data_IF_538394591501
#
_entry.id   IF_538394591501
#
_cell.length_a   1.000
_cell.length_b   1.000
_cell.length_c   1.000
_cell.angle_alpha   90.00
_cell.angle_beta   90.00
_cell.angle_gamma   90.00
#
_symmetry.space_group_name_H-M   'P 1'
#
loop_
_entity.id
_entity.type
_entity.pdbx_description
1 polymer ?
#
# COMPACT_ATOMS: atom_id res chain seq x y z
N UNK A 1 -21.68 4.41 1.50
CA UNK A 1 -20.97 5.62 1.11
C UNK A 1 -20.33 5.23 -0.17
N UNK A 2 -19.85 6.13 -1.07
CA UNK A 2 -19.58 5.62 -2.68
C UNK A 2 -18.15 5.87 -2.93
N UNK A 3 -17.40 6.76 -2.24
CA UNK A 3 -16.31 7.60 -1.38
C UNK A 3 -15.67 7.86 -0.37
N UNK A 4 -14.15 7.97 -0.39
CA UNK A 4 -13.42 8.49 0.87
C UNK A 4 -12.67 9.65 0.31
N UNK A 5 -12.60 10.96 1.03
CA UNK A 5 -11.36 11.74 0.26
C UNK A 5 -10.31 11.81 1.55
N UNK A 6 -9.31 12.61 1.35
CA UNK A 6 -8.91 13.49 2.20
C UNK A 6 -9.15 13.97 3.13
N UNK A 7 -10.21 14.98 3.05
CA UNK A 7 -11.33 15.41 3.65
C UNK A 7 -11.82 14.98 4.86
N UNK A 8 -12.40 13.57 4.49
CA UNK A 8 -12.37 12.58 5.33
C UNK A 8 -11.93 11.96 6.56
N UNK A 9 -10.34 11.85 5.95
CA UNK A 9 -9.22 11.61 6.59
C UNK A 9 -9.23 12.46 7.69
N UNK A 10 -8.69 13.80 7.31
CA UNK A 10 -8.68 15.02 7.94
C UNK A 10 -9.36 15.20 9.14
N UNK A 11 -11.04 15.02 8.94
CA UNK A 11 -11.95 15.34 9.78
C UNK A 11 -11.82 14.17 10.62
N UNK A 12 -11.45 13.40 10.57
CA UNK A 12 -11.52 11.77 11.59
C UNK A 12 -10.18 11.49 12.16
N UNK A 13 -8.96 12.18 11.79
CA UNK A 13 -7.69 11.81 12.14
C UNK A 13 -6.70 12.71 12.67
N UNK A 14 -7.04 13.99 12.10
CA UNK A 14 -6.04 15.58 12.33
C UNK A 14 -7.00 16.43 13.34
N UNK A 15 -7.79 15.93 14.57
CA UNK A 15 -8.31 15.87 15.44
C UNK A 15 -7.86 16.82 16.79
N UNK A 16 -6.50 16.69 16.60
CA UNK A 16 -5.63 16.86 18.30
C UNK A 16 -4.19 18.01 17.91
N UNK A 17 -3.96 18.70 18.67
CA UNK A 17 -2.37 19.62 18.15
C UNK A 17 -1.25 18.45 17.87
N UNK A 18 -1.40 17.53 18.32
CA UNK A 18 -0.52 16.55 17.73
C UNK A 18 -0.70 16.02 16.17
N UNK A 19 -1.89 15.60 16.02
CA UNK A 19 -2.13 14.87 14.29
C UNK A 19 -2.01 16.29 13.40
N UNK A 20 -2.51 17.63 13.99
CA UNK A 20 -2.16 18.87 13.10
C UNK A 20 -1.12 18.91 12.96
N UNK A 21 0.02 18.57 13.42
CA UNK A 21 1.39 18.96 13.26
C UNK A 21 2.09 17.80 12.38
N UNK A 22 1.62 16.72 12.78
CA UNK A 22 1.80 15.27 11.63
C UNK A 22 1.97 15.97 10.20
N UNK A 23 0.39 16.27 9.88
CA UNK A 23 0.41 16.54 8.85
C UNK A 23 0.76 18.08 8.34
N UNK A 24 1.07 18.89 9.30
CA UNK A 24 1.73 20.34 8.91
C UNK A 24 3.22 19.92 8.32
N UNK A 25 3.66 18.94 9.23
CA UNK A 25 5.21 18.72 8.46
C UNK A 25 4.97 18.00 7.56
N UNK A 26 4.57 16.69 7.38
CA UNK A 26 3.78 16.26 6.38
C UNK A 26 4.10 16.89 4.77
N UNK A 27 3.68 17.90 4.86
CA UNK A 27 2.80 18.92 3.89
C UNK A 27 4.29 19.71 3.46
N UNK A 28 5.05 19.95 4.59
CA UNK A 28 6.40 20.76 4.60
C UNK A 28 7.34 20.46 3.89
N UNK A 29 7.48 18.42 4.15
CA UNK A 29 8.80 18.13 3.76
C UNK A 29 9.28 18.40 2.42
N UNK A 30 9.86 18.68 1.93
CA UNK A 30 10.68 19.14 0.93
C UNK A 30 10.36 17.87 0.04
N UNK A 31 10.64 16.80 0.02
CA UNK A 31 10.52 15.36 -0.45
C UNK A 31 8.92 15.18 -1.27
N UNK A 32 7.82 15.75 -0.32
CA UNK A 32 6.26 16.07 -0.20
C UNK A 32 5.82 17.17 -1.09
N UNK A 33 6.56 18.09 -1.79
CA UNK A 33 6.02 19.05 -2.48
C UNK A 33 5.16 18.41 -3.71
N UNK A 34 5.79 17.67 -4.72
CA UNK A 34 5.09 16.81 -5.50
C UNK A 34 4.03 15.85 -4.85
N UNK A 35 4.32 15.16 -4.17
CA UNK A 35 3.51 13.63 -3.09
C UNK A 35 2.39 14.52 -2.38
N UNK A 36 2.01 15.73 -2.16
CA UNK A 36 1.24 15.84 -1.19
C UNK A 36 -0.24 16.41 -2.15
N UNK A 37 0.20 17.09 -3.31
CA UNK A 37 -1.11 17.47 -4.22
C UNK A 37 -1.68 16.57 -4.46
N UNK A 38 -1.51 15.67 -5.29
CA UNK A 38 -1.93 14.39 -5.78
C UNK A 38 -1.93 13.30 -4.67
N UNK A 39 -1.88 13.18 -3.58
CA UNK A 39 -2.40 12.44 -2.42
C UNK A 39 -3.74 13.26 -2.00
N UNK A 40 -3.56 14.38 -1.63
CA UNK A 40 -4.80 15.53 -1.27
C UNK A 40 -5.76 15.28 -2.37
N UNK A 41 -5.54 15.47 -3.75
CA UNK A 41 -6.71 15.51 -4.26
C UNK A 41 -6.92 14.10 -4.77
N UNK A 42 -6.80 13.32 -3.90
CA UNK A 42 -7.44 11.59 -4.39
C UNK A 42 -8.62 11.41 -3.76
N UNK A 43 -9.47 10.45 -4.72
CA UNK A 43 -10.75 10.10 -4.20
C UNK A 43 -10.30 8.29 -4.80
N UNK A 44 -11.04 7.96 -3.27
CA UNK A 44 -11.05 6.66 -3.28
C UNK A 44 -12.69 6.23 -3.56
N UNK A 45 -12.61 5.39 -4.70
CA UNK A 45 -13.96 5.48 -5.59
C UNK A 45 -14.17 4.47 -5.27
N UNK A 46 -12.87 3.62 -6.93
CA UNK A 46 -13.08 1.96 -7.00
C UNK A 46 -13.17 1.38 -5.74
N UNK A 47 -12.59 1.64 -5.22
CA UNK A 47 -11.98 0.36 -3.92
C UNK A 47 -13.36 -0.12 -3.73
N UNK A 48 -14.49 0.68 -3.60
CA UNK A 48 -16.25 0.94 -3.26
C UNK A 48 -17.10 0.26 -4.31
N UNK A 49 -16.99 0.21 -5.17
CA UNK A 49 -17.64 -0.37 -6.63
C UNK A 49 -16.77 -1.77 -7.26
N UNK A 50 -15.42 -2.59 -6.74
CA UNK A 50 -15.41 -3.40 -6.99
C UNK A 50 -16.04 -4.61 -6.14
N UNK A 51 -16.08 -5.64 -6.63
CA UNK A 51 -16.42 -6.85 -6.20
C UNK A 51 -15.18 -8.05 -5.56
N UNK A 52 -15.42 -9.11 -4.87
CA UNK A 52 -14.54 -9.83 -4.77
C UNK A 52 -13.85 -10.37 -6.17
N UNK A 53 -15.19 -10.96 -7.05
CA UNK A 53 -15.18 -11.16 -8.22
C UNK A 53 -13.98 -10.56 -9.24
N UNK A 54 -14.23 -9.68 -9.16
CA UNK A 54 -13.44 -8.02 -9.98
C UNK A 54 -11.84 -8.96 -9.57
N UNK A 55 -11.83 -8.54 -8.41
CA UNK A 55 -10.15 -8.52 -7.96
C UNK A 55 -9.79 -10.21 -8.10
N UNK A 56 -10.57 -11.07 -7.81
CA UNK A 56 -10.04 -12.80 -8.75
C UNK A 56 -9.73 -12.93 -9.48
N UNK A 57 -10.69 -12.40 -10.57
CA UNK A 57 -10.64 -12.24 -11.82
C UNK A 57 -9.13 -11.43 -12.60
N UNK A 58 -9.20 -10.32 -11.61
CA UNK A 58 -7.12 -9.66 -11.79
C UNK A 58 -6.63 -10.24 -11.72
N UNK A 59 -6.30 -11.20 -10.09
CA UNK A 59 -5.87 -12.38 -9.68
C UNK A 59 -5.57 -13.29 -10.75
N UNK A 60 -6.19 -14.30 -11.62
CA UNK A 60 -6.16 -14.75 -12.37
C UNK A 60 -5.41 -14.38 -14.27
N UNK A 61 -5.72 -13.54 -14.47
CA UNK A 61 -5.38 -12.55 -15.80
C UNK A 61 -3.48 -11.98 -15.52
N UNK A 62 -3.46 -11.94 -14.53
CA UNK A 62 -2.19 -10.92 -14.15
C UNK A 62 -1.25 -11.38 -14.44
N UNK A 63 -0.02 -11.13 -15.21
CA UNK A 63 0.80 -11.54 -15.59
C UNK A 63 1.96 -11.85 -13.92
N UNK A 64 2.74 -12.81 -14.10
CA UNK A 64 3.36 -13.11 -12.88
C UNK A 64 4.60 -11.41 -12.82
N UNK A 65 4.30 -10.72 -11.43
CA UNK A 65 5.14 -9.47 -11.51
C UNK A 65 6.42 -9.77 -11.06
N UNK A 66 6.43 -10.75 -10.76
CA UNK A 66 8.51 -11.10 -10.44
C UNK A 66 9.12 -11.86 -11.59
N UNK A 67 8.34 -12.10 -12.85
CA UNK A 67 8.95 -12.60 -14.07
C UNK A 67 9.82 -13.91 -13.68
N UNK A 68 10.69 -13.90 -13.64
CA UNK A 68 11.78 -14.86 -13.28
C UNK A 68 12.61 -14.97 -12.65
N UNK A 69 12.90 -13.38 -12.29
CA UNK A 69 13.95 -12.98 -11.08
C UNK A 69 13.75 -14.18 -9.67
N UNK A 70 14.53 -14.57 -9.25
CA UNK A 70 15.00 -15.43 -8.31
C UNK A 70 14.84 -14.46 -7.03
N UNK A 71 14.48 -15.35 -5.80
CA UNK A 71 14.06 -14.34 -4.37
C UNK A 71 15.96 -14.25 -4.04
N UNK A 72 16.67 -14.94 -4.59
CA UNK A 72 18.24 -14.45 -3.96
C UNK A 72 18.79 -13.10 -4.70
N UNK A 73 18.46 -13.53 -6.15
CA UNK A 73 18.83 -12.15 -6.74
C UNK A 73 18.17 -10.79 -6.44
N UNK A 74 16.87 -10.85 -6.48
CA UNK A 74 15.85 -9.97 -5.77
C UNK A 74 16.01 -9.09 -4.71
N UNK A 75 16.93 -9.91 -3.62
CA UNK A 75 17.17 -9.62 -2.44
C UNK A 75 18.60 -8.92 -1.92
N UNK A 76 19.57 -9.42 -2.53
CA UNK A 76 21.14 -9.46 -2.58
C UNK A 76 21.10 -7.71 -2.90
N UNK A 77 20.26 -6.68 -3.54
CA UNK A 77 20.59 -5.67 -4.19
C UNK A 77 19.97 -4.38 -2.26
N UNK A 78 20.55 -4.39 -1.16
CA UNK A 78 19.57 -4.12 -0.23
C UNK A 78 19.16 -2.37 -0.52
N UNK A 79 20.28 -1.95 -1.02
CA UNK A 79 19.62 -0.05 -1.47
C UNK A 79 18.11 -0.16 -2.41
N UNK A 80 17.86 -1.35 -3.23
CA UNK A 80 16.60 -1.44 -3.82
C UNK A 80 15.32 -1.85 -3.11
N UNK A 81 15.88 -3.19 -1.79
CA UNK A 81 14.84 -3.68 -1.22
C UNK A 81 14.64 -2.31 -0.21
N UNK A 82 15.92 -1.90 0.31
CA UNK A 82 15.23 -1.05 1.33
C UNK A 82 14.57 0.60 0.62
N UNK A 83 14.98 0.65 -0.64
CA UNK A 83 13.97 2.17 -1.38
C UNK A 83 12.97 2.60 -0.98
N UNK A 84 12.46 3.86 -0.93
CA UNK A 84 11.80 4.43 -0.19
C UNK A 84 11.14 5.52 -1.72
N UNK A 85 10.71 5.48 -2.56
CA UNK A 85 10.16 6.66 -3.36
C UNK A 85 9.30 7.67 -2.56
N UNK A 86 9.67 8.80 -2.69
CA UNK A 86 8.79 9.92 -2.47
C UNK A 86 7.15 9.63 -2.92
N UNK A 87 6.69 8.85 -3.90
CA UNK A 87 5.40 8.40 -4.37
C UNK A 87 5.72 6.98 -3.38
N UNK A 88 4.93 6.51 -2.33
CA UNK A 88 4.58 5.43 -1.79
C UNK A 88 4.41 4.31 -2.70
N UNK A 89 4.43 3.13 -2.70
CA UNK A 89 3.83 2.46 -4.13
C UNK A 89 2.22 2.15 -3.86
N UNK A 90 1.74 2.32 -2.52
CA UNK A 90 0.17 2.13 -2.35
C UNK A 90 -0.84 3.31 -2.99
N UNK A 91 0.26 4.03 -2.76
CA UNK A 91 0.08 5.62 -3.82
C UNK A 91 -0.59 5.40 -5.32
N UNK A 92 1.09 5.34 -5.70
CA UNK A 92 1.01 4.76 -7.23
C UNK A 92 0.21 3.61 -7.74
N UNK A 93 -0.24 2.79 -6.91
CA UNK A 93 -1.35 1.88 -6.97
C UNK A 93 -2.47 2.28 -7.78
N UNK A 94 -3.22 3.34 -6.09
CA UNK A 94 -4.13 3.41 -6.10
C UNK A 94 -4.38 4.98 -7.27
N UNK A 95 -3.57 5.49 -6.84
CA UNK A 95 -3.65 6.77 -8.82
C UNK A 95 -4.14 5.87 -10.01
N UNK A 96 -3.12 4.80 -10.22
CA UNK A 96 -3.20 4.11 -11.50
C UNK A 96 -4.82 3.63 -11.44
N UNK A 97 -5.38 2.81 -10.57
CA UNK A 97 -6.68 2.51 -10.39
C UNK A 97 -7.63 3.01 -10.53
N UNK A 98 -7.91 4.55 -9.80
CA UNK A 98 -8.57 5.71 -9.94
C UNK A 98 -8.17 5.91 -11.86
N UNK A 99 -7.46 6.39 -12.17
CA UNK A 99 -7.61 6.47 -13.54
C UNK A 99 -7.65 5.53 -14.16
N UNK A 100 -7.79 4.42 -14.81
CA UNK A 100 -7.81 3.45 -14.95
C UNK A 100 -9.53 3.45 -15.36
N UNK A 101 -9.97 3.22 -13.91
CA UNK A 101 -11.08 2.89 -13.77
C UNK A 101 -11.71 1.40 -13.47
N UNK A 102 -10.42 0.77 -13.22
CA UNK A 102 -10.32 -0.62 -13.11
C UNK A 102 -9.41 -1.08 -12.02
N UNK A 103 -9.44 -2.26 -11.18
CA UNK A 103 -8.29 -2.58 -11.04
C UNK A 103 -7.24 -2.97 -11.69
N UNK A 104 -5.96 -2.98 -11.93
CA UNK A 104 -5.11 -3.04 -12.80
C UNK A 104 -4.37 -4.59 -12.85
N UNK A 105 -4.30 -5.09 -13.97
CA UNK A 105 -3.17 -6.29 -13.90
C UNK A 105 -2.03 -5.60 -13.60
N UNK A 106 -1.18 -6.76 -13.78
CA UNK A 106 0.52 -6.20 -13.21
C UNK A 106 0.85 -5.32 -15.04
N UNK A 107 0.75 -6.62 -15.90
CA UNK A 107 0.40 -5.34 -17.14
C UNK A 107 -0.31 -4.22 -17.77
N UNK A 108 -1.51 -4.15 -17.50
CA UNK A 108 -1.44 -2.81 -17.13
C UNK A 108 -0.76 -1.75 -16.32
N UNK A 109 -0.26 -2.16 -14.95
CA UNK A 109 0.14 -1.20 -14.11
C UNK A 109 1.47 -0.99 -14.50
N UNK A 110 2.41 -2.08 -15.06
CA UNK A 110 3.42 -1.57 -15.71
C UNK A 110 3.42 -0.98 -17.01
N UNK A 111 2.27 -0.80 -17.60
CA UNK A 111 2.29 0.10 -19.01
C UNK A 111 1.80 1.38 -18.36
N UNK A 112 1.24 1.43 -17.67
CA UNK A 112 0.82 3.11 -17.14
C UNK A 112 2.62 3.56 -16.41
N UNK A 113 3.35 2.84 -15.38
CA UNK A 113 4.06 3.09 -14.89
C UNK A 113 5.52 3.60 -15.32
N UNK A 114 5.31 2.89 -17.39
CA UNK A 114 6.39 3.08 -18.02
C UNK A 114 6.13 4.02 -19.19
N UNK A 115 4.73 3.84 -19.59
CA UNK A 115 4.71 4.41 -20.79
C UNK A 115 3.73 5.83 -20.09
N UNK A 116 2.92 6.27 -18.89
CA UNK A 116 1.66 7.36 -18.66
C UNK A 116 2.85 8.32 -18.18
N UNK A 117 2.74 9.75 -18.62
CA UNK A 117 2.61 10.97 -17.85
C UNK A 117 3.17 10.52 -16.55
N UNK A 118 2.29 10.18 -15.88
CA UNK A 118 2.07 10.48 -14.09
C UNK A 118 2.92 9.16 -13.88
N UNK A 119 2.10 8.03 -14.34
CA UNK A 119 3.36 6.30 -14.38
C UNK A 119 4.58 7.17 -14.06
N UNK A 120 5.53 7.67 -15.13
CA UNK A 120 6.57 7.49 -15.08
C UNK A 120 6.88 8.77 -13.89
N UNK A 121 6.88 9.70 -13.80
CA UNK A 121 6.68 10.78 -13.11
C UNK A 121 6.64 10.40 -11.17
N UNK A 122 5.54 9.57 -11.24
CA UNK A 122 5.31 8.67 -9.59
C UNK A 122 6.64 7.69 -9.88
N UNK A 123 6.65 6.61 -10.63
CA UNK A 123 7.35 5.57 -10.43
C UNK A 123 8.23 5.25 -11.25
N UNK A 124 8.43 5.32 -12.86
CA UNK A 124 9.05 4.89 -14.00
C UNK A 124 9.90 5.55 -14.00
N UNK A 125 10.12 6.79 -14.20
CA UNK A 125 11.56 7.51 -14.42
C UNK A 125 12.40 7.49 -12.33
N UNK A 126 11.89 7.55 -11.62
CA UNK A 126 12.27 7.23 -9.94
C UNK A 126 13.12 5.88 -9.92
N UNK A 127 12.18 4.87 -10.34
CA UNK A 127 12.93 3.40 -10.49
C UNK A 127 14.17 3.33 -11.12
N UNK A 128 13.94 3.86 -12.35
CA UNK A 128 14.35 3.83 -13.31
C UNK A 128 16.25 4.78 -12.86
N UNK A 129 15.87 5.83 -12.49
CA UNK A 129 17.27 6.51 -11.87
C UNK A 129 17.70 5.64 -10.48
N UNK A 130 17.08 5.06 -9.91
CA UNK A 130 17.56 4.03 -8.76
C UNK A 130 18.26 3.26 -9.29
N UNK A 131 17.92 2.24 -10.25
CA UNK A 131 18.41 1.11 -10.99
C UNK A 131 19.71 1.56 -11.27
N UNK A 132 19.77 3.18 -12.30
CA UNK A 132 21.29 3.49 -12.42
C UNK A 132 22.30 3.74 -11.63
N UNK A 133 21.69 4.92 -10.48
CA UNK A 133 22.55 4.75 -9.41
C UNK A 133 22.75 4.01 -8.68
N UNK A 134 22.42 2.65 -8.79
CA UNK A 134 22.68 1.46 -8.04
C UNK A 134 23.77 0.57 -8.82
N UNK A 135 23.86 0.84 -10.08
CA UNK A 135 24.58 0.05 -10.85
C UNK A 135 25.51 0.87 -11.10
N UNK A 136 25.62 2.29 -10.63
CA UNK A 136 27.02 3.01 -10.78
C UNK A 136 28.39 2.71 -9.26
N UNK A 137 27.75 1.83 -8.76
CA UNK A 137 28.56 1.74 -7.58
C UNK A 137 28.85 0.26 -7.66
N UNK A 138 28.78 -0.41 -8.91
CA UNK A 138 29.44 -1.59 -9.43
C UNK A 138 28.12 -2.81 -9.51
N UNK A 139 27.38 -2.82 -9.04
CA UNK A 139 26.54 -3.90 -9.05
C UNK A 139 26.07 -3.86 -10.58
N UNK A 140 25.67 -5.22 -11.54
CA UNK A 140 25.63 -5.52 -12.29
C UNK A 140 24.07 -4.82 -12.77
N UNK A 141 24.00 -4.03 -13.74
CA UNK A 141 22.81 -3.60 -14.19
C UNK A 141 21.64 -4.40 -14.17
N UNK A 142 21.85 -5.82 -14.80
CA UNK A 142 21.07 -6.72 -14.81
C UNK A 142 20.54 -6.99 -13.39
N UNK A 143 21.06 -7.15 -12.52
CA UNK A 143 20.87 -7.96 -11.19
C UNK A 143 20.29 -6.53 -10.49
N UNK A 144 20.38 -5.39 -10.71
CA UNK A 144 19.90 -4.01 -10.08
C UNK A 144 18.10 -4.00 -10.35
N UNK A 145 18.11 -4.28 -11.74
CA UNK A 145 16.33 -4.12 -12.74
C UNK A 145 15.67 -5.35 -12.23
N UNK A 146 16.79 -6.28 -12.05
CA UNK A 146 15.72 -8.06 -11.16
C UNK A 146 15.44 -7.76 -9.80
N UNK A 147 15.98 -6.93 -9.28
CA UNK A 147 16.07 -6.37 -7.55
C UNK A 147 14.93 -5.61 -7.30
N UNK A 148 14.63 -4.48 -8.46
CA UNK A 148 13.58 -3.45 -8.92
C UNK A 148 12.15 -4.02 -9.40
N UNK A 149 12.16 -4.64 -9.86
CA UNK A 149 11.51 -5.83 -10.78
C UNK A 149 10.75 -6.79 -9.55
N UNK A 150 11.39 -7.30 -8.18
CA UNK A 150 11.31 -7.81 -7.44
C UNK A 150 10.45 -6.97 -6.23
N UNK A 151 10.97 -5.90 -6.28
CA UNK A 151 10.83 -5.10 -5.00
C UNK A 151 9.27 -4.62 -5.47
N UNK A 152 8.82 -3.78 -6.76
CA UNK A 152 7.86 -3.24 -7.27
C UNK A 152 6.60 -4.62 -7.40
N UNK A 153 7.14 -5.80 -7.66
CA UNK A 153 6.36 -6.63 -7.93
C UNK A 153 5.72 -7.25 -6.45
N UNK A 154 6.14 -7.39 -6.05
CA UNK A 154 6.08 -7.56 -4.63
C UNK A 154 5.06 -6.57 -3.82
N UNK A 155 5.43 -5.35 -3.88
CA UNK A 155 4.46 -4.09 -3.80
C UNK A 155 3.07 -4.75 -4.22
N UNK A 156 2.92 -4.88 -5.68
CA UNK A 156 1.76 -4.61 -6.62
C UNK A 156 0.78 -6.16 -6.00
N UNK A 157 1.76 -7.00 -5.58
CA UNK A 157 0.97 -8.48 -4.85
C UNK A 157 0.26 -8.00 -3.27
N UNK A 158 0.90 -7.60 -2.86
CA UNK A 158 0.74 -6.89 -1.65
C UNK A 158 -0.56 -5.97 -1.71
N UNK A 159 -0.41 -5.23 -2.60
CA UNK A 159 -1.90 -4.18 -3.06
C UNK A 159 -3.06 -5.13 -3.34
N UNK A 160 -2.65 -6.37 -4.14
CA UNK A 160 -3.82 -6.82 -4.63
C UNK A 160 -4.64 -7.90 -3.37
N UNK A 161 -3.89 -8.07 -2.36
CA UNK A 161 -4.10 -8.74 -1.26
C UNK A 161 -5.34 -8.24 -0.30
N UNK A 162 -4.61 -6.72 0.03
CA UNK A 162 -5.50 -5.27 0.48
C UNK A 162 -6.27 -5.01 0.15
N UNK A 163 -6.47 -4.79 -1.38
CA UNK A 163 -7.74 -4.33 -2.15
C UNK A 163 -8.96 -6.02 -2.02
N UNK A 164 -8.75 -6.86 -2.15
CA UNK A 164 -9.12 -7.78 -1.73
C UNK A 164 -9.52 -7.99 -0.46
N UNK A 165 -9.01 -7.86 0.61
CA UNK A 165 -9.25 -7.79 2.07
C UNK A 165 -10.19 -6.79 2.57
N UNK A 166 -10.39 -5.54 1.78
CA UNK A 166 -11.35 -4.17 1.71
C UNK A 166 -12.42 -4.58 1.33
N UNK A 167 -12.14 -5.27 0.10
CA UNK A 167 -13.58 -5.51 -0.98
C UNK A 167 -14.53 -6.77 -0.26
N UNK A 168 -13.34 -7.70 0.47
CA UNK A 168 -13.96 -8.72 0.78
C UNK A 168 -14.84 -8.65 2.22
N UNK A 169 -14.66 -7.95 3.59
CA UNK A 169 -14.90 -7.10 4.61
C UNK A 169 -15.94 -6.37 4.43
N UNK A 170 -16.33 -5.53 3.02
CA UNK A 170 -16.96 -4.51 3.05
C UNK A 170 -18.23 -5.51 2.09
N UNK A 171 -17.98 -6.70 1.54
CA UNK A 171 -18.94 -7.49 0.90
C UNK A 171 -19.92 -8.09 2.40
N UNK A 172 -19.12 -8.19 3.60
CA UNK A 172 -19.97 -8.64 4.71
C UNK A 172 -20.55 -7.62 5.32
N UNK A 173 -21.17 -6.65 4.85
CA UNK A 173 -21.48 -5.34 5.97
C UNK A 173 -20.69 -4.31 6.31
N UNK A 174 -19.40 -4.72 6.05
CA UNK A 174 -18.22 -3.46 7.14
C UNK A 174 -18.44 -2.11 6.40
N UNK A 175 -19.05 -1.04 6.82
CA UNK A 175 -18.32 0.22 5.86
C UNK A 175 -16.77 0.71 6.14
N UNK A 176 -16.10 -0.24 5.76
CA UNK A 176 -14.46 0.12 5.81
C UNK A 176 -14.25 1.40 4.63
N UNK A 177 -13.51 2.04 5.36
CA UNK A 177 -13.01 3.36 4.42
C UNK A 177 -11.58 2.92 4.36
N UNK A 178 -11.15 3.28 3.07
CA UNK A 178 -9.71 3.67 2.92
C UNK A 178 -9.31 4.67 2.62
N UNK A 179 -8.13 4.90 2.15
CA UNK A 179 -7.26 6.47 1.89
C UNK A 179 -6.08 6.29 1.95
N UNK A 180 -5.05 6.57 0.65
CA UNK A 180 -3.83 6.85 0.78
C UNK A 180 -2.99 8.04 1.81
N UNK A 181 -3.90 8.94 2.16
CA UNK A 181 -3.63 10.14 3.18
C UNK A 181 -3.47 9.04 4.54
N UNK A 182 -4.49 8.60 4.68
CA UNK A 182 -4.32 7.67 6.01
C UNK A 182 -3.46 6.87 6.37
N UNK A 183 -2.61 6.45 5.46
CA UNK A 183 -1.21 5.27 5.95
C UNK A 183 -0.09 6.39 4.97
N UNK A 184 -0.26 7.09 4.78
CA UNK A 184 0.67 7.93 4.59
C UNK A 184 1.28 9.11 6.21
N UNK A 185 0.15 9.34 6.58
CA UNK A 185 0.36 10.06 7.77
C UNK A 185 0.34 8.97 8.91
N UNK A 186 -0.53 8.58 9.13
CA UNK A 186 -1.25 7.01 10.39
C UNK A 186 -0.49 6.09 10.18
N UNK A 187 -0.15 5.38 9.19
CA UNK A 187 -0.49 4.13 9.62
C UNK A 187 -1.34 3.59 9.32
N UNK A 188 -2.58 3.90 9.03
CA UNK A 188 -3.86 3.23 8.60
C UNK A 188 -4.50 2.85 7.43
N UNK A 189 -4.33 1.63 7.34
CA UNK A 189 -4.75 0.85 6.18
C UNK A 189 -6.23 0.86 6.07
N UNK A 190 -6.96 0.69 7.13
CA UNK A 190 -8.51 1.30 6.50
C UNK A 190 -9.08 1.52 7.96
N UNK A 191 -10.22 1.90 7.98
CA UNK A 191 -11.28 2.38 9.50
C UNK A 191 -12.48 1.74 8.86
N UNK A 192 -12.93 1.25 10.12
CA UNK A 192 -15.01 1.20 10.80
C UNK A 192 -15.21 2.04 11.74
N UNK A 193 -16.49 2.94 11.97
CA UNK A 193 -17.09 3.54 13.15
C UNK A 193 -15.20 3.97 13.37
N UNK A 194 -15.53 3.54 14.67
CA UNK A 194 -14.04 4.02 15.66
C UNK A 194 -12.52 2.84 16.20
N UNK A 195 -12.72 2.29 15.15
CA UNK A 195 -11.69 1.41 15.01
C UNK A 195 -10.77 1.47 13.34
N UNK A 196 -9.25 1.32 14.18
CA UNK A 196 -8.37 1.71 12.65
C UNK A 196 -8.01 0.24 12.64
N UNK A 197 -7.47 0.22 11.31
CA UNK A 197 -7.43 -1.27 10.77
C UNK A 197 -5.68 -1.30 10.27
N UNK A 198 -4.75 -1.85 10.91
CA UNK A 198 -3.55 -2.41 10.26
C UNK A 198 -3.24 -3.70 9.47
N UNK A 199 -2.92 -3.69 8.23
CA UNK A 199 -3.10 -5.35 7.58
C UNK A 199 -1.38 -5.42 7.30
N UNK A 200 -1.50 -6.74 7.78
CA UNK A 200 -0.25 -7.04 8.23
C UNK A 200 0.32 -8.36 7.23
N UNK A 201 0.98 -8.68 6.46
CA UNK A 201 1.89 -9.68 6.10
C UNK A 201 2.40 -9.96 6.85
N UNK A 202 2.01 -11.80 7.60
CA UNK A 202 3.24 -12.02 8.28
C UNK A 202 4.53 -12.41 7.57
N UNK A 203 5.80 -11.94 8.29
CA UNK A 203 6.97 -12.30 7.58
C UNK A 203 8.12 -12.39 8.97
N UNK A 204 8.46 -13.57 8.62
CA UNK A 204 9.39 -14.44 10.18
C UNK A 204 10.73 -13.52 10.19
N UNK A 205 11.19 -12.82 9.30
CA UNK A 205 12.16 -12.42 8.96
C UNK A 205 12.50 -10.82 9.85
N UNK A 206 11.36 -10.16 9.39
CA UNK A 206 10.89 -8.66 10.00
C UNK A 206 10.16 -8.45 11.43
N UNK A 207 10.85 -9.44 12.26
CA UNK A 207 10.08 -9.89 13.86
C UNK A 207 11.30 -10.10 14.88
N UNK A 208 12.36 -9.77 14.64
CA UNK A 208 12.82 -10.00 15.73
C UNK A 208 13.93 -9.03 16.05
N UNK A 209 13.74 -7.76 17.22
CA UNK A 209 14.32 -7.10 17.67
C UNK A 209 13.50 -5.67 18.09
N UNK A 210 13.63 -4.85 19.12
CA UNK A 210 12.93 -3.78 19.67
C UNK A 210 14.32 -2.82 19.42
N UNK A 211 14.29 -2.86 18.21
CA UNK A 211 15.28 -1.99 17.33
C UNK A 211 15.32 -0.71 16.92
N UNK A 212 15.62 0.25 16.63
CA UNK A 212 15.53 1.52 16.00
C UNK A 212 15.54 1.29 14.21
N UNK A 213 13.83 1.57 14.08
CA UNK A 213 13.71 1.15 12.13
C UNK A 213 12.01 0.88 12.24
N UNK A 214 11.42 0.19 13.13
CA UNK A 214 10.25 0.13 12.88
C UNK A 214 9.52 1.63 13.64
N UNK A 215 8.64 1.62 11.90
CA UNK A 215 7.98 2.46 11.97
C UNK A 215 6.97 3.10 13.16
N UNK A 216 6.45 4.16 13.56
CA UNK A 216 5.80 4.32 15.01
C UNK A 216 4.41 3.93 14.25
N UNK A 217 3.65 3.01 15.31
CA UNK A 217 2.58 2.26 14.84
C UNK A 217 1.17 3.44 15.17
N UNK A 218 -0.01 2.97 14.60
CA UNK A 218 -1.06 3.90 14.56
C UNK A 218 -1.61 4.59 15.85
N UNK A 219 -1.33 3.25 17.30
CA UNK A 219 -1.84 3.44 18.52
C UNK A 219 -1.09 5.15 18.75
N UNK A 220 0.65 4.96 18.68
CA UNK A 220 1.30 6.42 18.89
C UNK A 220 0.77 7.46 18.65
N UNK A 221 0.67 7.25 16.99
CA UNK A 221 0.36 8.35 15.93
C UNK A 221 -1.23 8.93 16.76
N UNK A 222 -2.03 8.34 16.70
CA UNK A 222 -3.20 9.20 17.04
C UNK A 222 -3.98 8.79 18.72
N UNK A 223 -2.88 9.05 19.70
CA UNK A 223 -3.16 8.75 21.31
C UNK A 223 -4.02 9.41 21.74
N UNK A 224 -3.80 10.47 21.36
CA UNK A 224 -4.60 11.76 21.30
C UNK A 224 -5.97 12.70 21.22
N UNK A 225 -6.38 11.43 20.01
CA UNK A 225 -7.52 11.31 19.52
C UNK A 225 -8.55 11.02 20.17
N UNK A 226 -9.48 11.88 20.38
CA UNK A 226 -10.54 12.12 21.07
C UNK A 226 -12.16 12.28 19.96
N UNK A 227 -13.27 11.04 20.04
CA UNK A 227 -12.93 9.90 21.56
C UNK A 227 -11.82 8.96 21.00
N UNK A 228 -11.32 8.01 21.91
CA UNK A 228 -10.38 7.27 21.96
C UNK A 228 -10.70 6.49 21.02
N UNK A 229 -9.57 6.11 19.44
CA UNK A 229 -10.02 5.02 18.81
C UNK A 229 -9.61 3.56 19.18
N UNK A 230 -10.41 2.54 18.65
CA UNK A 230 -9.52 1.03 18.62
C UNK A 230 -8.53 0.86 18.05
N UNK A 231 -7.72 -0.74 17.72
CA UNK A 231 -6.94 -0.77 17.00
C UNK A 231 -7.02 -2.19 16.91
N UNK A 232 -7.06 -2.53 15.58
CA UNK A 232 -7.10 -3.99 15.57
C UNK A 232 -5.75 -4.52 13.93
N UNK A 233 -5.38 -5.24 14.52
CA UNK A 233 -4.48 -5.60 13.60
C UNK A 233 -4.43 -7.26 12.65
N UNK A 234 -4.81 -7.02 11.36
CA UNK A 234 -5.49 -8.49 10.48
C UNK A 234 -3.74 -9.12 9.97
N UNK A 235 -3.21 -9.81 10.34
CA UNK A 235 -2.66 -10.58 10.17
C UNK A 235 -3.29 -11.61 9.46
N UNK A 236 -2.61 -11.20 7.83
CA UNK A 236 -2.79 -11.95 6.28
C UNK A 236 -1.76 -13.08 6.49
N UNK A 237 -1.77 -14.28 5.55
CA UNK A 237 -1.09 -15.64 6.09
C UNK A 237 0.17 -15.34 5.25
N UNK A 238 1.32 -15.58 5.08
CA UNK A 238 2.67 -15.32 4.10
C UNK A 238 2.13 -16.13 2.90
N UNK A 239 2.76 -15.43 1.55
CA UNK A 239 2.63 -16.29 0.37
C UNK A 239 3.09 -17.66 0.13
N UNK A 240 2.73 -18.25 -0.74
CA UNK A 240 2.96 -19.66 -0.37
C UNK A 240 3.42 -20.41 -1.77
N UNK A 241 3.03 -19.74 -2.60
CA UNK A 241 3.63 -20.05 -3.98
C UNK A 241 4.31 -18.90 -4.64
N UNK A 242 5.08 -18.84 -5.40
CA UNK A 242 5.78 -18.12 -6.34
C UNK A 242 4.90 -17.57 -6.93
N UNK A 243 5.09 -16.08 -7.59
CA UNK A 243 4.59 -16.18 -8.71
C UNK A 243 2.87 -15.44 -8.54
N UNK A 244 2.11 -15.86 -7.70
CA UNK A 244 0.90 -15.73 -7.44
C UNK A 244 0.26 -15.28 -6.33
N UNK A 245 -0.58 -14.23 -6.78
CA UNK A 245 -1.48 -13.38 -5.67
C UNK A 245 -1.85 -14.76 -4.47
N UNK A 246 -1.61 -14.54 -3.03
CA UNK A 246 -1.99 -15.27 -1.95
C UNK A 246 -3.16 -14.64 -1.53
N UNK A 247 -4.71 -14.66 -1.93
CA UNK A 247 -5.77 -14.00 -1.46
C UNK A 247 -5.79 -14.59 0.09
N UNK A 248 -6.68 -13.77 1.20
CA UNK A 248 -6.68 -14.58 2.61
C UNK A 248 -7.78 -15.21 2.27
N UNK A 249 -8.01 -16.25 3.38
CA UNK A 249 -9.27 -17.29 3.28
C UNK A 249 -10.53 -16.50 3.64
N UNK A 250 -11.74 -17.08 3.48
CA UNK A 250 -12.98 -16.57 3.52
C UNK A 250 -13.22 -16.55 4.93
N UNK A 251 -12.54 -18.05 5.49
CA UNK A 251 -13.14 -17.88 7.14
C UNK A 251 -11.91 -16.79 8.10
N UNK A 252 -10.95 -16.83 7.44
CA UNK A 252 -10.02 -15.60 8.14
C UNK A 252 -10.42 -14.44 8.14
N UNK A 253 -11.43 -14.08 6.98
CA UNK A 253 -11.95 -13.12 6.83
C UNK A 253 -13.01 -12.97 7.87
N UNK A 254 -14.07 -13.62 7.72
CA UNK A 254 -15.61 -13.76 8.64
C UNK A 254 -15.27 -13.48 9.51
N UNK A 255 -13.67 -14.38 10.33
CA UNK A 255 -13.22 -14.12 11.79
C UNK A 255 -12.90 -12.46 12.03
N UNK A 256 -12.49 -12.24 11.30
CA UNK A 256 -11.76 -10.46 11.28
C UNK A 256 -13.15 -9.77 11.00
N UNK A 257 -13.80 -9.86 10.35
CA UNK A 257 -15.28 -8.81 10.46
C UNK A 257 -15.97 -9.35 11.41
N UNK A 258 -16.24 -10.54 12.25
CA UNK A 258 -17.28 -10.71 13.34
C UNK A 258 -16.16 -9.81 14.62
N UNK A 259 -15.21 -9.49 14.37
CA UNK A 259 -13.99 -9.03 15.70
C UNK A 259 -14.53 -7.08 15.16
N UNK A 260 -14.59 -7.07 14.39
CA UNK A 260 -14.80 -5.46 13.75
C UNK A 260 -16.15 -4.89 14.02
N UNK A 261 -17.22 -5.86 13.92
CA UNK A 261 -18.66 -5.80 13.81
C UNK A 261 -19.23 -5.25 15.33
N UNK A 262 -18.21 -5.51 16.76
CA UNK A 262 -18.80 -5.61 17.79
C UNK A 262 -17.79 -4.88 18.16
#
# INVERSE_FOLDING_TARGET
>A
MTQTTSDDVLQRFCVSPRTWEIYTNWKKDARRVEVAPVVMAHRAELVYELSTADVEAVCHRTEHALGQVRRLDGESVAAIVDWHPDFAFTHVFHVCMEQMRRLPSYQDFRSYAYNDHWGLRMLGDPAKAKVHEVSATGVPERLARDAMRWRVGNAYYSFLREVYTVVQLRSMGLDLRVHPLADALFRVDAWVGNKVISLRVGNKKFRQGEGAGRKMPPERLLADVRPPLEFATLELSPATKFGSVHLPSLNHLSAAAARLSG
#
